data_IF_079252811807
#
_entry.id   IF_079252811807
#
_cell.length_a   1.000
_cell.length_b   1.000
_cell.length_c   1.000
_cell.angle_alpha   90.00
_cell.angle_beta   90.00
_cell.angle_gamma   90.00
#
_symmetry.space_group_name_H-M   'P 1'
#
loop_
_entity.id
_entity.type
_entity.pdbx_description
1 polymer ?
#
# COMPACT_ATOMS: atom_id res chain seq x y z
N UNK A 1 4.02 7.12 20.17
CA UNK A 1 2.34 7.07 19.24
C UNK A 1 3.17 8.80 18.61
N UNK A 2 2.89 8.95 17.46
CA UNK A 2 3.17 10.04 16.38
C UNK A 2 1.80 10.34 15.90
N UNK A 3 1.41 11.22 16.24
CA UNK A 3 0.09 11.61 16.12
C UNK A 3 0.47 12.30 14.93
N UNK A 4 0.00 12.33 13.52
CA UNK A 4 0.21 13.23 12.46
C UNK A 4 -0.67 13.54 12.02
N UNK A 5 -1.56 14.96 12.67
CA UNK A 5 -2.72 15.02 12.61
C UNK A 5 -2.60 16.32 12.15
N UNK A 6 -3.93 16.32 11.10
CA UNK A 6 -3.99 17.90 10.11
C UNK A 6 -5.21 18.69 10.40
N UNK A 7 -5.16 19.87 11.19
CA UNK A 7 -6.44 20.77 10.50
C UNK A 7 -6.47 21.46 9.71
N UNK A 8 -7.54 21.27 8.71
CA UNK A 8 -8.22 22.11 8.00
C UNK A 8 -9.34 23.11 8.47
N UNK A 9 -9.63 24.37 7.55
CA UNK A 9 -10.13 25.58 7.93
C UNK A 9 -11.90 24.99 7.05
N UNK A 10 -12.75 25.47 7.76
CA UNK A 10 -13.99 25.44 6.79
C UNK A 10 -13.80 25.96 4.87
N UNK A 11 -14.12 24.92 4.25
CA UNK A 11 -13.83 25.55 3.00
C UNK A 11 -12.20 25.57 2.40
N UNK A 12 -11.47 25.16 3.46
CA UNK A 12 -10.23 24.77 2.87
C UNK A 12 -9.37 23.72 2.90
N UNK A 13 -8.57 23.72 2.01
CA UNK A 13 -7.51 22.28 1.09
C UNK A 13 -6.35 22.06 1.57
N UNK A 14 -6.32 21.22 2.52
CA UNK A 14 -4.58 21.07 2.74
C UNK A 14 -3.91 19.76 2.23
N UNK A 15 -2.83 19.39 1.64
CA UNK A 15 -2.60 18.33 1.12
C UNK A 15 -1.30 18.40 1.76
N UNK A 16 -0.84 16.85 2.05
CA UNK A 16 0.09 16.52 2.65
C UNK A 16 0.85 15.19 1.71
N UNK A 17 2.16 15.95 1.66
CA UNK A 17 2.94 14.74 0.92
C UNK A 17 4.02 14.07 2.18
N UNK A 18 3.97 13.02 2.37
CA UNK A 18 4.80 12.40 3.85
C UNK A 18 5.65 11.34 2.87
N UNK A 19 6.95 11.67 3.11
CA UNK A 19 7.80 10.69 2.31
C UNK A 19 8.69 9.74 3.55
N UNK A 20 8.46 8.18 3.84
CA UNK A 20 9.68 8.05 4.81
C UNK A 20 9.97 6.81 4.13
N UNK A 21 11.75 6.76 4.87
CA UNK A 21 12.69 5.63 4.27
C UNK A 21 12.40 4.37 5.53
N UNK A 22 12.28 3.32 5.41
CA UNK A 22 12.40 2.51 6.76
C UNK A 22 13.71 2.86 7.45
N UNK A 23 14.19 2.51 8.65
CA UNK A 23 15.14 2.32 9.40
C UNK A 23 15.82 1.31 9.36
N UNK A 24 15.51 0.34 8.48
CA UNK A 24 16.48 -1.05 8.39
C UNK A 24 16.03 -1.33 7.27
N UNK A 25 16.85 -2.40 6.63
CA UNK A 25 17.01 -3.11 5.74
C UNK A 25 16.12 -4.09 5.75
N UNK A 26 15.05 -4.56 4.43
CA UNK A 26 14.39 -5.85 4.80
C UNK A 26 15.17 -7.03 4.38
N UNK A 27 15.55 -7.73 5.56
CA UNK A 27 16.33 -9.23 4.97
C UNK A 27 15.45 -9.94 4.39
N UNK A 28 15.27 -10.84 3.12
CA UNK A 28 14.63 -11.29 2.48
C UNK A 28 14.99 -12.65 2.84
N UNK A 29 16.33 -13.09 3.39
CA UNK A 29 16.74 -14.12 3.43
C UNK A 29 17.71 -14.77 5.18
N UNK A 30 16.55 -16.24 4.65
CA UNK A 30 16.91 -17.70 5.88
C UNK A 30 16.55 -17.12 7.07
N UNK A 31 15.73 -18.81 7.58
CA UNK A 31 15.81 -19.08 8.21
C UNK A 31 14.41 -18.78 9.45
N UNK A 32 13.73 -17.83 9.07
CA UNK A 32 12.05 -18.07 9.97
C UNK A 32 11.09 -17.59 9.26
N UNK A 33 11.70 -16.86 7.99
CA UNK A 33 10.82 -16.28 6.47
C UNK A 33 11.51 -16.92 5.32
N UNK A 34 12.55 -18.30 5.60
CA UNK A 34 12.78 -19.63 4.55
C UNK A 34 11.86 -19.92 3.28
N UNK A 35 11.03 -18.97 3.09
CA UNK A 35 10.39 -19.54 1.64
C UNK A 35 10.02 -18.54 0.72
N UNK A 36 11.20 -17.42 0.29
CA UNK A 36 11.47 -16.70 -0.57
C UNK A 36 10.21 -15.77 -0.59
N UNK A 37 9.40 -15.67 0.30
CA UNK A 37 8.49 -14.62 0.33
C UNK A 37 7.91 -13.65 0.89
N UNK A 38 7.24 -12.75 1.18
CA UNK A 38 7.62 -11.31 1.54
C UNK A 38 5.96 -10.92 1.49
N UNK A 39 5.07 -9.88 3.15
CA UNK A 39 3.75 -9.96 3.15
C UNK A 39 4.14 -8.35 3.12
N UNK A 40 2.82 -7.56 2.45
CA UNK A 40 2.52 -6.30 2.44
C UNK A 40 0.89 -6.12 2.67
N UNK A 41 1.01 -5.47 4.19
CA UNK A 41 -0.71 -5.16 4.26
C UNK A 41 -0.48 -3.37 4.24
N UNK A 42 -2.00 -2.94 4.07
CA UNK A 42 -2.25 -1.42 3.86
C UNK A 42 -3.31 -1.42 4.01
N UNK A 43 -4.28 -1.02 5.47
CA UNK A 43 -5.16 -0.97 5.72
C UNK A 43 -5.73 0.62 5.79
N UNK A 44 -6.64 1.05 4.88
CA UNK A 44 -6.89 2.70 4.40
C UNK A 44 -8.33 2.81 5.16
N UNK A 45 -8.39 3.60 6.07
CA UNK A 45 -9.76 4.21 6.91
C UNK A 45 -10.44 5.16 6.25
N UNK A 46 -11.62 5.21 5.68
CA UNK A 46 -12.59 6.25 5.07
C UNK A 46 -12.76 7.14 6.23
N UNK A 47 -12.73 8.67 6.59
CA UNK A 47 -13.30 9.48 7.31
C UNK A 47 -14.84 9.61 7.24
N UNK A 48 -15.29 9.33 8.12
CA UNK A 48 -17.14 9.72 8.02
C UNK A 48 -17.27 11.23 7.23
N UNK A 49 -18.48 10.91 6.80
CA UNK A 49 -18.96 11.96 6.34
C UNK A 49 -18.18 12.69 5.12
N UNK A 50 -16.82 11.94 4.69
CA UNK A 50 -16.13 12.37 3.19
C UNK A 50 -16.88 11.57 2.05
N UNK A 51 -16.52 11.92 1.35
CA UNK A 51 -17.05 11.15 -0.47
C UNK A 51 -16.42 11.79 -1.32
N UNK A 52 -16.50 11.36 -2.12
CA UNK A 52 -15.85 11.71 -3.41
C UNK A 52 -14.18 11.29 -3.59
N UNK A 53 -13.86 10.54 -2.31
CA UNK A 53 -12.51 10.25 -2.51
C UNK A 53 -11.59 9.03 -3.07
N UNK A 54 -10.97 9.36 -3.75
CA UNK A 54 -10.00 7.95 -4.83
C UNK A 54 -8.75 7.31 -4.13
N UNK A 55 -8.60 6.48 -3.90
CA UNK A 55 -7.14 5.81 -3.49
C UNK A 55 -7.02 5.53 -4.58
N UNK A 56 -5.31 5.61 -4.93
CA UNK A 56 -4.47 4.70 -5.55
C UNK A 56 -3.37 4.64 -4.99
N UNK A 57 -2.86 3.22 -5.14
CA UNK A 57 -1.55 2.79 -4.22
C UNK A 57 -0.94 2.00 -5.46
N UNK A 58 0.66 1.95 -5.42
CA UNK A 58 1.30 2.30 -6.08
C UNK A 58 2.52 1.20 -5.26
N UNK A 59 2.96 0.24 -5.83
CA UNK A 59 3.60 -0.75 -4.93
C UNK A 59 4.66 -1.12 -6.11
N UNK A 60 6.10 -0.85 -6.39
CA UNK A 60 7.05 -1.19 -7.08
C UNK A 60 8.11 -2.01 -6.62
N UNK A 61 8.14 -3.52 -6.86
CA UNK A 61 9.12 -3.99 -6.12
C UNK A 61 9.92 -4.74 -7.71
N UNK A 62 11.66 -4.93 -7.25
CA UNK A 62 12.64 -5.32 -8.13
C UNK A 62 12.40 -6.41 -8.80
N UNK A 63 12.58 -6.91 -10.09
CA UNK A 63 12.54 -7.94 -11.28
C UNK A 63 12.85 -9.31 -10.50
N UNK A 64 13.45 -9.72 -9.99
CA UNK A 64 13.57 -11.04 -8.66
C UNK A 64 12.27 -10.99 -8.32
N UNK A 65 11.60 -10.65 -8.03
CA UNK A 65 10.22 -10.79 -7.01
C UNK A 65 9.23 -11.29 -8.30
N UNK A 66 7.76 -12.03 -7.82
CA UNK A 66 7.30 -12.00 -8.63
C UNK A 66 5.66 -11.82 -7.69
N UNK A 67 5.05 -11.44 -7.73
CA UNK A 67 3.17 -11.58 -7.29
C UNK A 67 2.79 -12.50 -7.04
N UNK A 68 2.50 -13.38 -5.98
CA UNK A 68 2.13 -14.65 -5.93
C UNK A 68 0.24 -14.76 -4.94
N UNK A 69 0.10 -13.24 -4.58
CA UNK A 69 -1.22 -13.13 -4.04
C UNK A 69 -1.19 -11.74 -3.94
N UNK A 70 -2.69 -10.77 -3.96
CA UNK A 70 -2.97 -9.93 -3.86
C UNK A 70 -4.77 -9.58 -3.55
N UNK A 71 -4.86 -8.99 -2.80
CA UNK A 71 -6.39 -8.16 -2.10
C UNK A 71 -6.49 -6.65 -2.69
N UNK A 72 -7.53 -6.35 -2.80
CA UNK A 72 -8.82 -7.05 -3.52
C UNK A 72 -8.02 -7.52 -5.13
N UNK A 73 -8.24 -8.71 -5.79
CA UNK A 73 -7.63 -8.59 -6.90
C UNK A 73 -8.53 -7.68 -8.04
N UNK A 74 -9.57 -7.21 -7.92
CA UNK A 74 -10.61 -6.77 -8.55
C UNK A 74 -10.29 -5.13 -9.24
N UNK A 75 -9.36 -4.55 -7.90
CA UNK A 75 -9.01 -3.16 -8.06
C UNK A 75 -7.41 -3.28 -8.04
N UNK A 76 -6.61 -4.74 -8.34
CA UNK A 76 -5.17 -4.40 -9.12
C UNK A 76 -4.88 -4.86 -10.19
N UNK A 77 -3.97 -4.01 -10.82
CA UNK A 77 -3.51 -4.71 -11.74
C UNK A 77 -2.29 -4.78 -11.88
N UNK A 78 -1.11 -5.76 -11.96
CA UNK A 78 -0.07 -5.90 -12.38
C UNK A 78 0.82 -5.33 -13.80
N UNK A 79 1.89 -5.05 -13.64
CA UNK A 79 2.45 -4.15 -14.83
C UNK A 79 3.56 -4.84 -14.99
N UNK A 80 4.49 -4.65 -16.31
CA UNK A 80 5.41 -5.52 -17.03
C UNK A 80 6.65 -5.02 -16.19
N UNK A 81 6.94 -4.38 -15.31
CA UNK A 81 8.13 -3.84 -14.36
C UNK A 81 8.07 -3.94 -12.76
N UNK A 82 7.42 -5.08 -11.99
CA UNK A 82 7.78 -5.59 -10.73
C UNK A 82 6.57 -3.86 -10.61
N UNK A 83 5.51 -3.14 -11.42
CA UNK A 83 4.78 -2.19 -10.65
C UNK A 83 3.34 -3.11 -10.69
N UNK A 84 2.98 -3.03 -9.32
CA UNK A 84 1.51 -3.39 -9.24
C UNK A 84 0.64 -2.42 -8.20
N UNK A 85 -0.31 -2.10 -9.07
CA UNK A 85 -1.10 -0.72 -8.72
C UNK A 85 -2.85 -0.95 -8.59
N UNK A 86 -3.16 -0.38 -7.62
CA UNK A 86 -4.28 -0.61 -6.95
C UNK A 86 -5.24 0.59 -6.87
N UNK A 87 -6.70 0.46 -7.52
CA UNK A 87 -7.18 2.21 -7.88
C UNK A 87 -8.64 1.76 -7.47
N UNK A 88 -9.22 2.84 -6.84
CA UNK A 88 -10.49 2.40 -6.24
C UNK A 88 -11.19 3.52 -5.22
N UNK A 89 -12.18 4.07 -5.89
CA UNK A 89 -13.17 4.55 -4.31
C UNK A 89 -13.43 4.64 -3.29
N UNK A 90 -12.78 5.31 -2.53
CA UNK A 90 -12.67 5.41 -1.12
C UNK A 90 -14.07 5.27 -0.16
N UNK A 91 -14.73 4.94 -0.43
CA UNK A 91 -16.48 4.52 -0.28
C UNK A 91 -16.46 3.83 1.28
N UNK A 92 -15.71 2.61 1.05
CA UNK A 92 -15.39 1.86 2.78
C UNK A 92 -14.37 1.97 2.84
N UNK A 93 -13.32 1.38 4.54
CA UNK A 93 -12.52 1.03 4.47
C UNK A 93 -11.70 0.03 3.56
N UNK A 94 -10.72 0.05 3.27
CA UNK A 94 -10.17 -0.96 2.22
C UNK A 94 -8.76 -1.57 2.76
N UNK A 95 -9.00 -2.67 2.66
CA UNK A 95 -7.73 -3.53 3.06
C UNK A 95 -7.10 -4.12 1.96
N UNK A 96 -5.75 -3.46 1.35
CA UNK A 96 -4.93 -3.99 0.72
C UNK A 96 -3.67 -4.79 1.72
N UNK A 97 -3.49 -6.10 0.34
CA UNK A 97 -2.43 -6.95 0.91
C UNK A 97 -1.63 -7.82 -0.37
N UNK A 98 -0.79 -7.32 -0.43
CA UNK A 98 0.15 -8.34 -1.14
C UNK A 98 1.80 -9.35 -0.89
N UNK A 99 1.22 -10.68 -1.27
CA UNK A 99 2.39 -11.28 -1.33
C UNK A 99 3.51 -11.50 -2.22
N UNK A 100 4.81 -11.42 -2.54
CA UNK A 100 5.69 -11.25 -3.06
C UNK A 100 6.81 -12.49 -3.16
N UNK A 101 7.09 -13.13 -4.10
CA UNK A 101 8.34 -14.34 -3.63
C UNK A 101 9.22 -14.09 -4.62
N UNK A 102 10.49 -14.18 -4.39
CA UNK A 102 11.57 -14.64 -5.25
C UNK A 102 11.34 -15.40 -5.97
N UNK A 103 11.49 -15.02 -7.66
CA UNK A 103 11.79 -16.49 -8.58
C UNK A 103 12.16 -17.57 -8.10
#
# INVERSE_FOLDING_TARGET
>A
MFANWIGVGPGETSTVRLSYRLPFQLNMGSSLFSAGSDDYSLLVQKQAGTSGRFLTSEIRFPPEWKLTWVTPESSTVEQPDGLVQYASPLDSDQLLGIVLSTK
#
